data_IF_107059781076
#
_entry.id   IF_107059781076
#
_cell.length_a   1.000
_cell.length_b   1.000
_cell.length_c   1.000
_cell.angle_alpha   90.00
_cell.angle_beta   90.00
_cell.angle_gamma   90.00
#
_symmetry.space_group_name_H-M   'P 1'
#
loop_
_entity.id
_entity.type
_entity.pdbx_description
1 polymer ?
#
# COMPACT_ATOMS: atom_id res chain seq x y z
N UNK A 1 -7.40 -2.83 27.17
CA UNK A 1 -6.39 -2.52 25.49
C UNK A 1 -6.20 -3.69 24.89
N UNK A 2 -7.10 -4.23 24.09
CA UNK A 2 -7.18 -5.67 23.67
C UNK A 2 -6.08 -5.60 22.36
N UNK A 3 -4.88 -6.08 21.98
CA UNK A 3 -4.09 -6.07 21.14
C UNK A 3 -4.80 -7.12 19.54
N UNK A 4 -4.80 -6.07 19.01
CA UNK A 4 -4.62 -6.88 17.69
C UNK A 4 -4.29 -8.02 17.52
N UNK A 5 -3.90 -8.93 16.97
CA UNK A 5 -3.59 -9.90 16.61
C UNK A 5 -2.66 -9.94 15.43
N UNK A 6 -1.19 -9.99 15.54
CA UNK A 6 -0.47 -9.46 14.11
C UNK A 6 -0.71 -10.03 13.59
N UNK A 7 -1.24 -10.20 12.61
CA UNK A 7 -1.19 -10.34 11.27
C UNK A 7 -0.05 -10.54 10.17
N UNK A 8 0.88 -10.17 10.34
CA UNK A 8 2.06 -9.85 9.60
C UNK A 8 3.09 -11.49 9.67
N UNK A 9 2.38 -12.45 8.88
CA UNK A 9 2.17 -13.43 8.19
C UNK A 9 2.73 -13.05 7.01
N UNK A 10 2.53 -11.93 6.19
CA UNK A 10 3.45 -11.81 5.32
C UNK A 10 4.64 -11.59 4.05
N UNK A 11 5.56 -11.85 5.09
CA UNK A 11 6.72 -12.15 4.37
C UNK A 11 7.08 -12.99 2.99
N UNK A 12 6.43 -14.18 3.57
CA UNK A 12 6.21 -15.41 2.11
C UNK A 12 5.80 -14.49 0.37
N UNK A 13 4.18 -13.74 0.97
CA UNK A 13 3.72 -12.91 -0.17
C UNK A 13 4.30 -12.15 -0.42
N UNK A 14 5.13 -11.07 0.32
CA UNK A 14 5.83 -10.01 -0.01
C UNK A 14 7.12 -10.44 -1.01
N UNK A 15 7.74 -11.58 -1.01
CA UNK A 15 8.59 -12.01 -1.30
C UNK A 15 8.33 -12.61 -2.77
N UNK A 16 6.82 -12.66 -3.38
CA UNK A 16 6.32 -13.92 -4.23
C UNK A 16 5.75 -13.02 -5.10
N UNK A 17 5.29 -11.45 -4.75
CA UNK A 17 4.39 -10.58 -5.69
C UNK A 17 5.60 -10.17 -6.16
N UNK A 18 5.08 -10.13 -7.72
CA UNK A 18 5.80 -9.06 -8.77
C UNK A 18 5.27 -7.42 -9.38
N UNK A 19 6.12 -7.15 -8.26
CA UNK A 19 6.18 -5.82 -8.24
C UNK A 19 6.49 -5.46 -9.81
N UNK A 20 7.44 -5.74 -10.23
CA UNK A 20 8.13 -5.00 -11.38
C UNK A 20 6.99 -4.72 -12.51
N UNK A 21 5.46 -5.55 -12.80
CA UNK A 21 4.65 -5.22 -13.77
C UNK A 21 3.11 -4.55 -13.02
N UNK A 22 3.48 -4.14 -11.87
CA UNK A 22 2.35 -3.38 -11.19
C UNK A 22 1.97 -2.22 -11.73
N UNK A 23 0.97 -2.02 -12.23
CA UNK A 23 0.40 -0.92 -12.67
C UNK A 23 0.33 0.14 -11.11
N UNK A 24 1.52 1.38 -11.26
CA UNK A 24 1.06 2.56 -9.72
C UNK A 24 0.33 3.59 -10.32
N UNK A 25 -0.43 3.54 -9.82
CA UNK A 25 -1.37 5.06 -9.85
C UNK A 25 -1.20 6.22 -8.65
N UNK A 26 -0.75 7.53 -8.98
CA UNK A 26 -0.13 8.06 -7.92
C UNK A 26 -1.45 9.07 -7.39
N UNK A 27 -1.07 9.53 -6.11
CA UNK A 27 -2.38 10.55 -5.97
C UNK A 27 -1.36 12.04 -5.84
N UNK A 28 -1.81 12.13 -6.98
CA UNK A 28 -1.36 13.65 -7.46
C UNK A 28 -2.60 14.07 -8.46
N UNK A 29 -2.99 15.27 -7.99
CA UNK A 29 -3.69 16.06 -9.19
C UNK A 29 -3.33 16.61 -10.58
N UNK A 30 -3.79 16.90 -11.14
CA UNK A 30 -2.93 17.02 -12.59
C UNK A 30 -2.69 18.02 -13.40
N UNK A 31 -1.99 19.02 -12.14
CA UNK A 31 -1.16 20.02 -11.92
C UNK A 31 -0.23 19.76 -10.84
N UNK A 32 0.05 18.50 -9.90
CA UNK A 32 0.73 18.45 -9.55
C UNK A 32 2.47 18.53 -10.04
N UNK A 33 3.47 18.81 -9.15
CA UNK A 33 5.25 19.05 -9.46
C UNK A 33 5.19 17.49 -9.37
N UNK A 34 6.05 17.02 -10.86
CA UNK A 34 6.56 15.91 -11.48
C UNK A 34 7.62 14.89 -10.39
N UNK A 35 8.14 15.99 -9.82
CA UNK A 35 9.48 16.01 -9.12
C UNK A 35 8.87 15.59 -7.22
N UNK A 36 7.60 15.81 -7.00
CA UNK A 36 6.93 15.80 -5.84
C UNK A 36 6.74 14.39 -5.15
N UNK A 37 6.53 14.49 -4.08
CA UNK A 37 6.48 12.96 -3.01
C UNK A 37 5.09 13.21 -2.81
N UNK A 38 5.18 11.72 -3.68
CA UNK A 38 3.50 11.34 -3.35
C UNK A 38 3.33 9.61 -2.79
N UNK A 39 1.96 9.57 -2.65
CA UNK A 39 1.75 7.63 -2.24
C UNK A 39 1.40 7.42 -3.81
N UNK A 40 1.87 5.92 -3.80
CA UNK A 40 1.26 5.45 -5.17
C UNK A 40 1.20 3.72 -4.47
N UNK A 41 -0.21 3.36 -5.37
CA UNK A 41 -1.04 2.37 -5.27
C UNK A 41 -0.84 1.32 -6.29
N UNK A 42 -0.86 -0.07 -6.56
CA UNK A 42 -1.35 -0.88 -7.15
C UNK A 42 -2.05 -1.65 -6.68
N UNK A 43 -2.99 -2.41 -7.69
CA UNK A 43 -3.55 -3.93 -7.33
C UNK A 43 -2.85 -5.45 -8.28
N UNK A 44 -2.45 -5.82 -7.30
CA UNK A 44 -1.22 -6.90 -8.03
C UNK A 44 -1.92 -8.45 -7.65
N UNK A 45 -2.76 -8.86 -9.11
CA UNK A 45 -2.70 -10.20 -9.00
C UNK A 45 -1.76 -11.26 -8.27
N UNK A 46 -1.84 -12.03 -7.68
CA UNK A 46 -0.96 -12.99 -6.99
C UNK A 46 -1.19 -14.58 -7.44
N UNK A 47 -0.25 -15.69 -7.64
CA UNK A 47 -0.27 -16.80 -7.68
C UNK A 47 -1.31 -17.54 -7.15
N UNK A 48 -2.01 -17.40 -6.03
CA UNK A 48 -2.75 -18.08 -5.00
C UNK A 48 -4.01 -17.94 -5.14
N UNK A 49 -4.42 -16.89 -6.61
CA UNK A 49 -5.52 -16.41 -6.96
C UNK A 49 -6.34 -15.06 -6.00
N UNK A 50 -5.53 -14.40 -5.22
CA UNK A 50 -5.95 -13.17 -4.52
C UNK A 50 -5.60 -12.08 -5.40
N UNK A 51 -6.18 -10.69 -4.98
CA UNK A 51 -5.08 -9.94 -5.32
C UNK A 51 -4.50 -9.01 -4.24
N UNK A 52 -3.65 -8.07 -3.79
CA UNK A 52 -3.11 -7.79 -2.96
C UNK A 52 -2.63 -6.20 -3.41
N UNK A 53 -2.82 -5.43 -2.26
CA UNK A 53 -2.90 -3.62 -2.68
C UNK A 53 -1.03 -3.57 -2.45
N UNK A 54 -0.44 -2.88 -3.00
CA UNK A 54 0.91 -2.45 -2.88
C UNK A 54 0.75 -0.96 -2.91
N UNK A 55 1.32 -0.54 -1.18
CA UNK A 55 1.49 0.80 -1.50
C UNK A 55 3.26 1.18 -1.43
N UNK A 56 3.57 2.33 -1.56
CA UNK A 56 4.85 2.67 -1.43
C UNK A 56 4.85 4.41 -2.04
N UNK A 57 6.06 4.72 -1.81
CA UNK A 57 6.69 6.52 -1.72
C UNK A 57 6.90 6.55 -3.26
N UNK A 58 6.78 7.18 -4.03
CA UNK A 58 6.93 7.96 -5.24
C UNK A 58 8.52 7.41 -5.35
N UNK A 59 9.34 8.12 -4.73
CA UNK A 59 11.04 9.01 -4.67
C UNK A 59 11.50 7.35 -4.20
N UNK A 60 10.72 6.19 -3.83
CA UNK A 60 11.67 4.94 -3.14
C UNK A 60 10.90 3.72 -4.14
N UNK A 61 11.73 3.66 -5.27
CA UNK A 61 10.88 2.38 -6.22
C UNK A 61 12.20 1.36 -6.57
N UNK A 62 13.48 1.36 -5.79
CA UNK A 62 13.88 0.60 -5.99
C UNK A 62 13.45 -0.94 -5.48
N UNK A 63 14.41 -2.07 -5.85
CA UNK A 63 14.40 -3.24 -5.32
C UNK A 63 13.93 -3.72 -4.12
N UNK A 64 14.46 -2.88 -3.28
CA UNK A 64 15.22 -2.96 -1.80
C UNK A 64 14.10 -1.74 -0.91
N UNK A 65 13.51 -0.86 -1.63
CA UNK A 65 12.78 0.12 -1.07
C UNK A 65 11.31 -0.17 -0.41
N UNK A 66 11.21 -0.19 0.83
CA UNK A 66 9.82 -0.31 1.30
C UNK A 66 8.38 0.21 0.39
N UNK A 67 8.00 -1.47 0.32
CA UNK A 67 6.48 -1.55 0.23
C UNK A 67 5.83 -1.91 0.68
N UNK A 68 4.71 -1.58 1.33
CA UNK A 68 3.54 -2.06 2.27
C UNK A 68 2.88 -2.53 1.13
N UNK A 69 2.38 -3.80 1.71
CA UNK A 69 1.04 -4.83 0.79
C UNK A 69 0.11 -5.09 1.93
N UNK A 70 -0.97 -5.14 1.37
CA UNK A 70 -3.11 -5.01 2.02
C UNK A 70 -3.03 -6.27 1.21
N UNK A 71 -3.75 -6.72 2.06
CA UNK A 71 -5.01 -8.19 2.19
C UNK A 71 -5.99 -7.09 1.47
N UNK A 72 -6.79 -7.42 0.75
CA UNK A 72 -8.42 -6.49 0.41
C UNK A 72 -9.36 -6.23 1.46
N UNK A 73 -8.65 -6.98 2.37
CA UNK A 73 -9.93 -6.87 3.65
C UNK A 73 -9.14 -5.41 4.43
N UNK A 74 -7.49 -5.94 4.39
CA UNK A 74 -7.39 -4.35 5.02
C UNK A 74 -7.08 -3.37 4.70
N UNK A 75 -6.98 -3.57 3.02
CA UNK A 75 -7.11 -2.14 2.57
C UNK A 75 -8.63 -1.35 2.74
N UNK A 76 -9.51 -2.21 2.92
CA UNK A 76 -11.06 -1.65 2.75
C UNK A 76 -10.87 -0.92 4.70
N UNK A 77 -10.48 -1.84 5.51
CA UNK A 77 -10.17 -1.35 6.68
C UNK A 77 -9.54 -0.05 6.60
N UNK A 78 -8.31 0.11 6.54
CA UNK A 78 -7.34 0.85 6.67
C UNK A 78 -8.33 2.22 5.66
N UNK A 79 -8.59 2.04 4.38
CA UNK A 79 -9.04 3.35 3.69
C UNK A 79 -10.33 3.72 4.66
N UNK A 80 -11.38 2.84 5.34
CA UNK A 80 -12.37 3.08 6.08
C UNK A 80 -11.70 4.18 7.17
N UNK A 81 -10.67 3.57 7.97
CA UNK A 81 -9.99 4.33 9.30
C UNK A 81 -9.57 5.21 8.76
N UNK A 82 -9.05 5.76 7.62
CA UNK A 82 -8.42 7.02 7.15
C UNK A 82 -9.37 8.13 6.59
N UNK A 83 -10.45 7.99 6.33
CA UNK A 83 -11.66 8.24 5.65
C UNK A 83 -12.63 9.18 7.10
N UNK A 84 -12.54 8.08 8.02
CA UNK A 84 -12.97 8.06 9.46
C UNK A 84 -12.02 9.42 10.29
N UNK A 85 -11.10 9.50 9.79
CA UNK A 85 -9.88 10.62 10.53
C UNK A 85 -9.23 10.35 11.17
N UNK A 86 -9.36 8.82 11.41
CA UNK A 86 -8.20 8.07 12.71
C UNK A 86 -6.92 8.46 12.66
N UNK A 87 -6.36 9.26 11.26
CA UNK A 87 -5.18 9.72 11.48
C UNK A 87 -5.02 11.79 11.75
N UNK A 88 -6.45 12.05 11.50
CA UNK A 88 -6.35 13.35 11.58
C UNK A 88 -6.28 13.91 13.24
N UNK A 89 -5.80 13.24 14.11
CA UNK A 89 -5.27 13.47 15.41
C UNK A 89 -4.51 14.86 15.44
N UNK A 90 -4.39 15.80 16.54
CA UNK A 90 -3.43 16.70 16.60
C UNK A 90 -2.22 16.66 17.32
N UNK A 91 -0.83 16.34 16.32
CA UNK A 91 0.00 16.03 16.59
C UNK A 91 0.62 17.48 17.09
#
# INVERSE_FOLDING_TARGET
MDSAPIYDDKAEIRGNLDLAKAEWQRAAEPDADPDGEYVEIAFVPHSDGKTYIAMRNSRFTGPDDTVLVFTESEWDAFVEGAKAGEFDEPW
#
